data_IF_490827748575
#
_entry.id   IF_490827748575
#
_cell.length_a   1.000
_cell.length_b   1.000
_cell.length_c   1.000
_cell.angle_alpha   90.00
_cell.angle_beta   90.00
_cell.angle_gamma   90.00
#
_symmetry.space_group_name_H-M   'P 1'
#
loop_
_entity.id
_entity.type
_entity.pdbx_description
1 polymer ?
#
# COMPACT_ATOMS: atom_id res chain seq x y z
N UNK A 1 -1.06 -25.18 -11.81
CA UNK A 1 -0.48 -24.56 -12.90
C UNK A 1 -0.98 -22.93 -13.32
N UNK A 2 -2.66 -23.22 -13.56
CA UNK A 2 -3.38 -22.33 -13.87
C UNK A 2 -3.87 -20.77 -13.02
N UNK A 3 -4.03 -21.86 -11.87
CA UNK A 3 -4.27 -20.53 -10.56
C UNK A 3 -3.13 -20.12 -9.88
N UNK A 4 -1.87 -20.83 -9.96
CA UNK A 4 -0.87 -20.18 -9.32
C UNK A 4 -0.32 -19.52 -10.03
N UNK A 5 -0.08 -19.45 -10.93
CA UNK A 5 -0.10 -17.94 -12.02
C UNK A 5 -0.63 -17.00 -11.70
N UNK A 6 -2.07 -17.43 -11.78
CA UNK A 6 -2.72 -15.96 -11.87
C UNK A 6 -2.57 -15.69 -9.95
N UNK A 7 -2.54 -15.87 -9.51
CA UNK A 7 -2.37 -15.56 -7.91
C UNK A 7 -0.63 -14.91 -7.60
N UNK A 8 -0.05 -15.25 -8.30
CA UNK A 8 1.41 -14.60 -8.57
C UNK A 8 1.50 -13.28 -9.36
N UNK A 9 0.87 -13.48 -10.22
CA UNK A 9 0.89 -12.05 -11.05
C UNK A 9 -0.04 -11.24 -10.13
N UNK A 10 -1.26 -11.63 -9.51
CA UNK A 10 -1.83 -10.34 -8.27
C UNK A 10 -0.76 -10.06 -7.50
N UNK A 11 0.27 -10.96 -6.89
CA UNK A 11 1.38 -10.59 -6.20
C UNK A 11 2.19 -9.81 -6.33
N UNK A 12 2.73 -9.46 -7.43
CA UNK A 12 3.74 -9.30 -8.35
C UNK A 12 3.02 -7.94 -8.68
N UNK A 13 1.74 -7.67 -9.33
CA UNK A 13 0.98 -6.93 -9.19
C UNK A 13 0.74 -5.83 -8.32
N UNK A 14 0.31 -6.19 -7.02
CA UNK A 14 0.43 -5.47 -5.71
C UNK A 14 1.73 -4.99 -5.29
N UNK A 15 3.19 -5.38 -5.50
CA UNK A 15 4.52 -5.27 -5.16
C UNK A 15 4.50 -3.65 -6.01
N UNK A 16 4.27 -3.90 -7.45
CA UNK A 16 4.46 -2.87 -8.72
C UNK A 16 3.60 -1.83 -8.19
N UNK A 17 2.16 -2.03 -7.29
CA UNK A 17 1.88 -1.10 -7.54
C UNK A 17 1.95 0.16 -5.99
N UNK A 18 2.50 -0.76 -5.21
CA UNK A 18 2.94 -0.18 -4.32
C UNK A 18 4.11 0.51 -4.37
N UNK A 19 5.11 -0.21 -4.89
CA UNK A 19 6.78 0.42 -5.38
C UNK A 19 6.36 2.40 -6.55
N UNK A 20 5.36 2.07 -7.07
CA UNK A 20 5.19 3.22 -8.30
C UNK A 20 4.38 3.82 -7.43
N UNK A 21 3.32 3.84 -6.61
CA UNK A 21 2.99 4.54 -5.93
C UNK A 21 3.79 5.50 -4.63
N UNK A 22 4.38 4.62 -3.88
CA UNK A 22 5.71 5.20 -3.32
C UNK A 22 6.41 6.23 -3.85
N UNK A 23 7.36 5.44 -4.85
CA UNK A 23 8.02 6.34 -5.59
C UNK A 23 7.33 7.63 -6.64
N UNK A 24 6.43 7.25 -6.83
CA UNK A 24 5.68 8.65 -7.73
C UNK A 24 5.32 10.00 -6.01
N UNK A 25 4.48 9.63 -5.64
CA UNK A 25 4.45 10.40 -4.32
C UNK A 25 5.97 11.22 -3.80
N UNK A 26 6.89 10.11 -3.35
CA UNK A 26 7.98 10.99 -2.97
C UNK A 26 8.78 11.59 -3.63
N UNK A 27 8.47 11.80 -4.78
CA UNK A 27 9.08 12.79 -6.32
C UNK A 27 8.29 14.02 -6.41
N UNK A 28 6.85 13.63 -5.65
CA UNK A 28 6.19 15.16 -5.56
C UNK A 28 6.52 16.18 -5.04
N UNK A 29 6.38 16.92 -5.27
CA UNK A 29 6.81 18.01 -4.36
C UNK A 29 5.71 18.71 -3.29
N UNK A 30 5.35 18.23 -2.29
CA UNK A 30 4.60 18.10 -1.06
C UNK A 30 4.86 19.80 -0.09
N UNK A 31 3.99 20.59 0.01
CA UNK A 31 4.31 21.39 0.77
C UNK A 31 5.05 20.98 1.86
N UNK A 32 5.85 22.02 2.70
CA UNK A 32 6.59 21.49 3.77
C UNK A 32 5.60 21.45 4.71
N UNK A 33 5.31 20.01 5.65
CA UNK A 33 4.71 19.86 6.54
C UNK A 33 4.99 20.80 8.05
N UNK A 34 3.43 21.26 8.39
CA UNK A 34 3.66 22.42 9.51
C UNK A 34 4.75 21.57 10.66
N UNK A 35 5.62 22.32 11.19
CA UNK A 35 6.64 21.53 12.03
C UNK A 35 6.46 22.05 13.23
N UNK A 36 5.08 20.62 13.49
CA UNK A 36 4.65 19.82 14.91
C UNK A 36 6.38 19.30 15.27
N UNK A 37 6.88 19.85 16.73
CA UNK A 37 7.64 19.09 17.29
C UNK A 37 6.51 17.53 18.22
N UNK A 38 6.25 16.59 17.54
CA UNK A 38 5.87 15.46 17.65
C UNK A 38 6.68 14.95 19.24
N UNK A 39 6.73 14.76 19.88
CA UNK A 39 7.74 14.11 20.78
C UNK A 39 7.97 12.90 20.43
N UNK A 40 9.29 12.65 20.28
CA UNK A 40 10.23 11.37 20.09
C UNK A 40 10.53 11.19 18.87
N UNK A 41 11.41 11.40 18.14
CA UNK A 41 12.05 11.43 16.71
C UNK A 41 13.41 10.31 16.90
N UNK A 42 14.04 10.08 18.29
CA UNK A 42 14.51 9.14 18.64
C UNK A 42 14.57 7.61 18.20
N UNK A 43 14.51 6.92 16.95
CA UNK A 43 13.98 5.74 16.87
C UNK A 43 14.39 4.69 17.86
N UNK A 44 15.62 5.09 18.73
CA UNK A 44 16.39 3.81 19.99
C UNK A 44 15.45 3.98 21.22
N UNK A 45 14.80 5.31 21.71
CA UNK A 45 14.54 5.30 22.47
C UNK A 45 12.69 5.38 22.16
N UNK A 46 11.91 5.34 21.83
CA UNK A 46 10.78 5.08 21.27
C UNK A 46 10.22 3.72 21.18
N UNK A 47 10.06 3.20 20.87
CA UNK A 47 9.71 1.45 20.39
C UNK A 47 10.28 0.31 20.31
N UNK A 48 10.47 -0.83 20.06
CA UNK A 48 11.00 -1.95 19.61
C UNK A 48 10.95 -1.76 18.17
N UNK A 49 12.32 -1.45 18.06
CA UNK A 49 13.08 -1.75 16.42
C UNK A 49 12.03 -2.69 15.18
N UNK A 50 11.56 -4.18 16.77
CA UNK A 50 11.52 -5.13 15.50
C UNK A 50 9.62 -4.67 15.36
N UNK A 51 9.03 -4.37 16.44
CA UNK A 51 7.49 -3.72 15.71
C UNK A 51 7.51 -2.82 14.80
N UNK A 52 8.36 -1.47 14.83
CA UNK A 52 8.71 -0.90 13.52
C UNK A 52 9.29 -1.21 12.24
N UNK A 53 9.52 -2.60 11.97
CA UNK A 53 10.23 -3.51 11.26
C UNK A 53 8.57 -4.34 10.65
N UNK A 54 8.34 -5.00 11.23
CA UNK A 54 7.00 -5.93 10.96
C UNK A 54 5.83 -4.59 10.58
N UNK A 55 5.59 -3.42 11.18
CA UNK A 55 4.98 -2.41 11.00
C UNK A 55 5.08 -1.95 8.74
N UNK A 56 6.52 -1.69 9.43
CA UNK A 56 7.05 -1.36 8.02
C UNK A 56 6.88 -2.64 6.51
N UNK A 57 6.71 -3.76 6.96
CA UNK A 57 6.80 -4.83 6.40
C UNK A 57 5.58 -5.50 5.61
N UNK A 58 4.59 -5.14 6.98
CA UNK A 58 3.26 -5.53 6.87
C UNK A 58 2.62 -4.69 5.59
N UNK A 59 3.03 -2.85 5.86
CA UNK A 59 2.91 -2.02 5.03
C UNK A 59 2.97 -2.35 3.56
N UNK A 60 4.06 -2.63 3.47
CA UNK A 60 4.72 -2.73 2.04
C UNK A 60 3.71 -3.75 1.17
N UNK A 61 4.13 -5.34 2.14
CA UNK A 61 3.40 -6.63 1.18
C UNK A 61 1.54 -6.74 1.49
N UNK A 62 0.94 -5.87 2.39
CA UNK A 62 -0.29 -6.40 2.17
C UNK A 62 -0.73 -6.12 1.19
N UNK A 63 -0.69 -5.27 -0.13
CA UNK A 63 -1.36 -5.04 -1.30
C UNK A 63 -0.79 -6.62 -2.20
N UNK A 64 0.26 -6.98 -2.06
CA UNK A 64 0.55 -8.04 -2.73
C UNK A 64 -0.37 -9.11 -2.49
N UNK A 65 -0.40 -9.26 -0.80
CA UNK A 65 -1.13 -10.27 -0.53
C UNK A 65 -2.75 -10.11 -0.98
N UNK A 66 -3.40 -9.02 -0.85
CA UNK A 66 -4.68 -8.61 -1.33
C UNK A 66 -4.64 -8.91 -2.88
N UNK A 67 -3.97 -8.79 -3.22
CA UNK A 67 -4.53 -8.98 -4.94
C UNK A 67 -4.07 -10.55 -5.47
N UNK A 68 -3.17 -10.88 -5.00
CA UNK A 68 -2.75 -12.51 -4.59
C UNK A 68 -4.07 -13.11 -4.30
N UNK A 69 -4.24 -13.00 -3.06
CA UNK A 69 -6.03 -13.66 -3.01
C UNK A 69 -7.39 -13.32 -3.64
N UNK A 70 -7.05 -12.03 -4.16
CA UNK A 70 -8.41 -11.55 -5.38
C UNK A 70 -8.29 -12.58 -6.50
N UNK A 71 -7.07 -12.66 -6.98
CA UNK A 71 -7.17 -13.52 -8.50
C UNK A 71 -7.49 -14.70 -7.78
N UNK A 72 -6.69 -15.67 -6.68
CA UNK A 72 -7.24 -17.00 -6.05
C UNK A 72 -8.40 -17.36 -5.74
N UNK A 73 -9.61 -16.06 -5.38
CA UNK A 73 -10.89 -16.38 -5.37
C UNK A 73 -11.32 -16.10 -6.57
N UNK A 74 -11.24 -15.14 -7.28
CA UNK A 74 -12.06 -15.02 -8.62
C UNK A 74 -11.65 -15.69 -9.38
N UNK A 75 -10.66 -16.55 -9.67
CA UNK A 75 -10.46 -17.43 -10.33
C UNK A 75 -11.61 -18.78 -10.79
N UNK A 76 -12.00 -18.55 -11.91
CA UNK A 76 -13.33 -19.83 -12.11
C UNK A 76 -14.84 -19.25 -11.62
N UNK A 77 -14.34 -18.55 -10.26
CA UNK A 77 -15.50 -18.19 -9.57
C UNK A 77 -16.35 -16.34 -10.19
N UNK A 78 -15.37 -15.90 -10.92
CA UNK A 78 -16.05 -14.59 -11.56
C UNK A 78 -16.12 -14.44 -12.62
N UNK A 79 -16.70 -13.48 -13.11
CA UNK A 79 -17.20 -12.66 -14.67
C UNK A 79 -16.27 -12.16 -14.39
N UNK A 80 -15.51 -11.84 -15.73
CA UNK A 80 -14.45 -11.08 -16.40
C UNK A 80 -14.62 -9.67 -16.15
N UNK A 81 -15.93 -9.04 -16.22
CA UNK A 81 -16.34 -7.79 -15.73
C UNK A 81 -16.47 -7.89 -13.69
N UNK A 82 -16.94 -8.34 -13.31
CA UNK A 82 -16.84 -8.48 -11.96
C UNK A 82 -14.99 -8.55 -11.46
N UNK A 83 -14.39 -9.39 -12.09
CA UNK A 83 -12.87 -9.27 -11.71
C UNK A 83 -12.37 -8.06 -12.18
N UNK A 84 -12.96 -7.45 -13.19
CA UNK A 84 -12.03 -6.04 -13.54
C UNK A 84 -12.55 -5.20 -12.99
N UNK A 85 -13.81 -5.40 -12.57
CA UNK A 85 -14.09 -3.63 -11.63
C UNK A 85 -13.75 -4.16 -9.85
N UNK A 86 -13.60 -5.10 -9.81
CA UNK A 86 -13.09 -5.14 -8.14
C UNK A 86 -11.61 -4.76 -8.01
N UNK A 87 -10.89 -5.38 -9.39
CA UNK A 87 -9.16 -5.48 -9.06
C UNK A 87 -9.14 -3.64 -9.62
N UNK A 88 -9.69 -3.02 -10.05
CA UNK A 88 -9.19 -1.35 -10.67
C UNK A 88 -10.02 -1.00 -9.33
N UNK A 89 -10.95 -1.20 -8.37
CA UNK A 89 -11.17 -0.58 -7.23
C UNK A 89 -10.42 -0.83 -6.08
N UNK A 90 -9.57 -1.74 -6.22
CA UNK A 90 -8.91 -2.23 -5.51
C UNK A 90 -7.56 -1.54 -5.46
N UNK A 91 -7.28 -1.35 -6.64
CA UNK A 91 -5.79 -0.87 -7.09
C UNK A 91 -6.17 0.75 -6.61
N UNK A 92 -6.97 1.40 -7.16
CA UNK A 92 -7.86 2.40 -6.88
C UNK A 92 -7.60 3.06 -5.46
N UNK A 93 -7.95 2.14 -4.56
CA UNK A 93 -7.71 2.03 -3.25
C UNK A 93 -6.18 2.16 -2.46
N UNK A 94 -5.47 1.16 -3.26
CA UNK A 94 -4.17 1.12 -2.64
C UNK A 94 -3.61 2.87 -3.36
N UNK A 95 -3.75 3.06 -4.32
CA UNK A 95 -3.08 4.05 -4.65
C UNK A 95 -3.31 5.55 -3.86
N UNK A 96 -4.90 5.48 -3.30
CA UNK A 96 -5.60 6.09 -2.42
C UNK A 96 -4.56 6.33 -1.05
N UNK A 97 -4.37 5.23 -0.64
CA UNK A 97 -3.64 4.57 0.55
C UNK A 97 -2.63 5.48 0.94
N UNK A 98 -1.74 4.82 -0.13
CA UNK A 98 -0.60 5.62 -0.07
C UNK A 98 0.15 7.34 -0.42
N UNK A 99 -1.09 7.75 -1.43
CA UNK A 99 -1.55 8.81 -1.51
C UNK A 99 -1.66 9.78 -0.24
N UNK A 100 -2.32 9.07 0.51
CA UNK A 100 -3.02 9.40 2.08
C UNK A 100 -2.06 9.59 2.97
N UNK A 101 -0.63 8.46 2.98
CA UNK A 101 0.48 8.76 3.62
C UNK A 101 1.63 9.73 3.67
N UNK A 102 1.41 10.68 1.88
CA UNK A 102 1.87 11.83 2.07
C UNK A 102 1.12 13.13 2.02
N UNK A 103 0.10 13.17 1.67
CA UNK A 103 -1.07 14.17 1.57
C UNK A 103 -1.26 14.66 2.79
N UNK A 104 -1.77 13.50 3.44
CA UNK A 104 -2.51 13.93 5.33
C UNK A 104 -1.43 14.93 6.04
N UNK A 105 0.07 14.55 6.09
CA UNK A 105 0.91 15.25 7.08
C UNK A 105 1.04 16.62 6.29
N UNK A 106 1.28 16.65 4.51
CA UNK A 106 1.87 17.95 4.09
C UNK A 106 0.38 18.87 4.14
N UNK A 107 -0.85 18.61 4.43
CA UNK A 107 -2.74 19.42 4.40
C UNK A 107 -2.82 19.40 5.80
N UNK A 108 -1.75 19.03 7.01
CA UNK A 108 -1.72 19.42 8.04
C UNK A 108 -3.39 18.90 8.39
N UNK A 109 -3.94 17.92 7.91
CA UNK A 109 -5.21 16.99 8.10
C UNK A 109 -5.27 16.27 9.23
N UNK A 110 -4.54 15.73 10.25
CA UNK A 110 -4.48 15.15 11.14
C UNK A 110 -3.01 15.63 12.15
N UNK A 111 -3.66 16.24 13.12
CA UNK A 111 -2.85 16.82 14.21
C UNK A 111 -3.14 15.83 15.60
#
# INVERSE_FOLDING_TARGET
MKRTGLALLGFVWGLLVTWASGYTFSHMHWPTPPSHSTGCNDLEHCGSHAAFFLVTLGLLIWPAIVFCLLNAVAYKRWSNRKWGTVFAVATLLVVLFYLATYAVPALGLFG
#
